data_IF_636317922861
#
_entry.id   IF_636317922861
#
_cell.length_a   1.000
_cell.length_b   1.000
_cell.length_c   1.000
_cell.angle_alpha   90.00
_cell.angle_beta   90.00
_cell.angle_gamma   90.00
#
_symmetry.space_group_name_H-M   'P 1'
#
loop_
_entity.id
_entity.type
_entity.pdbx_description
1 polymer ?
#
# COMPACT_ATOMS: atom_id res chain seq x y z
N UNK A 1 45.33 61.35 2.86
CA UNK A 1 46.13 60.95 0.92
C UNK A 1 46.89 59.37 1.77
N UNK A 2 46.08 58.30 0.48
CA UNK A 2 45.55 58.15 -0.69
C UNK A 2 44.74 57.27 -0.71
N UNK A 3 43.32 57.78 -1.60
CA UNK A 3 42.52 56.41 -1.98
C UNK A 3 43.48 55.35 -3.24
N UNK A 4 42.70 54.56 -3.09
CA UNK A 4 43.17 53.56 -4.06
C UNK A 4 41.47 52.57 -4.53
N UNK A 5 41.02 52.80 -5.47
CA UNK A 5 39.74 52.15 -5.63
C UNK A 5 39.92 51.06 -6.72
N UNK A 6 38.32 49.98 -6.44
CA UNK A 6 38.12 48.80 -7.59
C UNK A 6 38.48 47.27 -7.42
N UNK A 7 37.57 46.42 -7.02
CA UNK A 7 37.51 45.17 -6.54
C UNK A 7 35.86 44.68 -6.72
N UNK A 8 34.73 45.68 -7.20
CA UNK A 8 33.68 44.58 -7.44
C UNK A 8 33.33 43.28 -7.75
N UNK A 9 33.37 42.40 -7.06
CA UNK A 9 32.92 40.74 -7.14
C UNK A 9 31.35 40.76 -6.74
N UNK A 10 30.75 41.12 -7.65
CA UNK A 10 29.10 40.17 -7.82
C UNK A 10 28.97 39.14 -7.70
N UNK A 11 28.06 37.70 -7.09
CA UNK A 11 27.77 36.95 -6.79
C UNK A 11 27.00 36.27 -6.01
N UNK A 12 25.41 36.76 -5.87
CA UNK A 12 24.55 36.34 -5.34
C UNK A 12 23.89 35.22 -6.29
N UNK A 13 24.33 33.61 -5.79
CA UNK A 13 23.84 32.56 -6.15
C UNK A 13 22.14 32.71 -5.91
N UNK A 14 21.49 33.03 -6.30
CA UNK A 14 19.85 33.10 -6.37
C UNK A 14 19.51 31.62 -6.41
N UNK A 15 18.94 30.84 -5.36
CA UNK A 15 18.54 29.77 -5.28
C UNK A 15 17.28 29.63 -5.88
N UNK A 16 17.19 29.70 -7.17
CA UNK A 16 15.86 29.62 -8.19
C UNK A 16 14.93 28.35 -7.56
N UNK A 17 13.80 28.94 -6.56
CA UNK A 17 12.97 28.26 -6.49
C UNK A 17 12.25 27.64 -7.52
N UNK A 18 12.59 26.00 -7.24
CA UNK A 18 11.63 25.23 -8.34
C UNK A 18 10.07 25.88 -8.33
N UNK A 19 9.87 26.43 -9.00
CA UNK A 19 8.49 26.78 -9.50
C UNK A 19 7.25 25.26 -8.56
N UNK A 20 6.78 25.29 -7.53
CA UNK A 20 5.80 24.26 -7.72
C UNK A 20 4.88 24.18 -8.29
N UNK A 21 5.17 22.89 -9.46
CA UNK A 21 3.93 23.00 -11.10
C UNK A 21 2.91 23.06 -10.43
N UNK A 22 1.81 24.02 -10.41
CA UNK A 22 0.67 23.57 -9.95
C UNK A 22 -0.18 22.65 -10.66
N UNK A 23 -0.31 21.15 -10.06
CA UNK A 23 -0.78 20.07 -10.90
C UNK A 23 -2.16 20.57 -11.78
N UNK A 24 -2.91 20.24 -12.90
CA UNK A 24 -4.39 20.93 -13.56
C UNK A 24 -5.22 20.15 -12.87
N UNK A 25 -5.43 19.72 -11.29
CA UNK A 25 -6.30 18.98 -10.64
C UNK A 25 -6.44 19.71 -9.47
N UNK A 26 -5.84 21.03 -8.91
CA UNK A 26 -6.78 21.66 -8.16
C UNK A 26 -7.53 22.48 -7.93
N UNK A 27 -8.56 22.09 -7.27
CA UNK A 27 -10.10 22.27 -7.51
C UNK A 27 -10.94 21.77 -7.94
N UNK A 28 -10.95 20.32 -9.00
CA UNK A 28 -11.46 19.83 -9.50
C UNK A 28 -12.10 18.59 -8.80
N UNK A 29 -13.83 18.35 -8.08
CA UNK A 29 -13.59 17.44 -7.43
C UNK A 29 -13.48 16.49 -7.52
N UNK A 30 -12.64 15.20 -7.01
CA UNK A 30 -12.31 14.16 -7.17
C UNK A 30 -13.40 13.34 -7.24
N UNK A 31 -13.64 12.77 -8.46
CA UNK A 31 -14.66 11.74 -8.68
C UNK A 31 -14.31 10.70 -7.48
N UNK A 32 -15.91 10.52 -6.83
CA UNK A 32 -15.72 9.89 -5.74
C UNK A 32 -15.32 8.19 -6.09
N UNK A 33 -14.36 7.30 -5.71
CA UNK A 33 -14.08 5.80 -6.09
C UNK A 33 -15.25 4.74 -6.57
N UNK A 34 -14.91 4.77 -7.28
CA UNK A 34 -15.98 3.67 -7.63
C UNK A 34 -16.62 2.45 -6.30
N UNK A 35 -15.39 2.04 -5.81
CA UNK A 35 -15.41 0.65 -4.92
C UNK A 35 -15.77 1.82 -3.48
N UNK A 36 -15.44 2.80 -3.54
CA UNK A 36 -16.08 3.34 -2.17
C UNK A 36 -17.92 3.87 -2.23
N UNK A 37 -18.34 4.16 -3.63
CA UNK A 37 -19.42 3.67 -3.82
C UNK A 37 -20.68 3.07 -3.54
N UNK A 38 -19.63 2.09 -4.66
CA UNK A 38 -20.17 0.60 -4.20
C UNK A 38 -20.69 -0.02 -2.26
N UNK A 39 -19.47 0.66 -2.01
CA UNK A 39 -19.43 0.15 -0.16
C UNK A 39 -20.61 0.95 0.70
N UNK A 40 -20.84 2.16 0.27
CA UNK A 40 -21.93 2.82 0.64
C UNK A 40 -23.39 2.29 0.18
N UNK A 41 -23.34 1.86 -1.08
CA UNK A 41 -24.85 1.25 -1.43
C UNK A 41 -25.30 -0.14 -1.60
N UNK A 42 -24.15 -0.66 -1.38
CA UNK A 42 -24.67 -2.46 -2.08
C UNK A 42 -23.74 -2.91 -0.17
N UNK A 43 -22.63 -3.01 -0.12
CA UNK A 43 -21.92 -3.83 0.71
C UNK A 43 -22.31 -3.75 1.63
N UNK A 44 -22.45 -2.26 2.57
CA UNK A 44 -22.41 -1.88 4.15
C UNK A 44 -23.76 -2.56 4.27
N UNK A 45 -25.00 -2.54 3.30
CA UNK A 45 -26.12 -3.31 3.68
C UNK A 45 -26.37 -4.80 4.14
N UNK A 46 -25.53 -5.19 3.10
CA UNK A 46 -25.29 -6.54 2.69
C UNK A 46 -24.45 -7.09 4.01
N UNK A 47 -23.37 -6.54 4.74
CA UNK A 47 -22.55 -6.96 5.72
C UNK A 47 -23.68 -6.80 6.70
N UNK A 48 -24.58 -5.37 6.80
CA UNK A 48 -24.95 -5.06 8.09
C UNK A 48 -26.67 -6.15 7.73
N UNK A 49 -26.72 -6.87 6.95
CA UNK A 49 -28.15 -7.71 6.97
C UNK A 49 -27.55 -9.36 7.44
N UNK A 50 -26.56 -9.63 7.05
CA UNK A 50 -25.88 -11.16 7.05
C UNK A 50 -25.65 -11.08 8.49
N UNK A 51 -24.94 -9.64 9.49
CA UNK A 51 -24.42 -9.87 10.91
C UNK A 51 -25.57 -9.57 11.76
N UNK A 52 -26.76 -8.85 11.25
CA UNK A 52 -27.65 -8.05 12.68
C UNK A 52 -27.37 -7.13 13.14
N UNK A 53 -26.65 -6.06 12.41
CA UNK A 53 -26.00 -4.83 13.01
C UNK A 53 -27.13 -3.78 13.05
N UNK A 54 -27.70 -3.63 14.54
CA UNK A 54 -28.51 -2.43 14.61
C UNK A 54 -27.92 -1.49 14.34
N UNK A 55 -26.80 -0.75 14.86
CA UNK A 55 -26.15 0.66 14.91
C UNK A 55 -25.20 0.32 13.60
N UNK A 56 -26.03 1.48 12.36
CA UNK A 56 -25.29 2.00 10.70
C UNK A 56 -23.50 2.17 11.26
N UNK A 57 -22.97 1.86 12.68
CA UNK A 57 -21.70 2.70 12.86
C UNK A 57 -20.68 1.57 13.41
N UNK A 58 -21.57 0.43 13.56
CA UNK A 58 -21.06 -1.28 13.72
C UNK A 58 -20.58 -2.00 12.87
N UNK A 59 -21.14 -1.83 11.47
CA UNK A 59 -20.44 -2.30 10.25
C UNK A 59 -19.22 -1.70 10.06
N UNK A 60 -18.70 -2.80 10.17
CA UNK A 60 -16.91 -2.57 9.43
C UNK A 60 -16.48 -1.70 8.26
N UNK A 61 -15.51 -0.78 8.40
CA UNK A 61 -14.96 -0.32 7.09
C UNK A 61 -13.84 -0.26 7.03
N UNK A 62 -13.06 -0.13 6.02
CA UNK A 62 -11.79 -0.06 5.76
C UNK A 62 -11.29 1.04 6.58
N UNK A 63 -9.82 1.11 6.85
CA UNK A 63 -9.37 2.27 7.81
C UNK A 63 -8.01 2.40 6.87
N UNK A 64 -7.19 1.38 6.40
CA UNK A 64 -6.15 1.93 6.00
C UNK A 64 -5.36 0.56 5.06
N UNK A 65 -4.84 0.62 4.11
CA UNK A 65 -3.96 -0.48 3.95
C UNK A 65 -2.41 0.36 3.96
N UNK A 66 -2.04 -0.95 4.23
CA UNK A 66 -0.19 -0.60 4.61
C UNK A 66 0.44 -1.54 2.94
N UNK A 67 1.24 -0.79 2.70
CA UNK A 67 2.07 -1.93 1.71
C UNK A 67 3.76 -1.03 2.04
N UNK A 68 4.27 -3.11 1.90
CA UNK A 68 5.64 -2.84 2.72
C UNK A 68 6.52 -3.71 2.10
N UNK A 69 7.83 -3.24 1.54
CA UNK A 69 8.88 -3.87 0.81
C UNK A 69 9.71 -4.18 1.87
N UNK A 70 10.39 -5.44 1.59
CA UNK A 70 11.76 -5.81 2.56
C UNK A 70 12.74 -5.87 1.38
N UNK A 71 13.62 -4.67 1.61
CA UNK A 71 14.77 -5.36 0.54
C UNK A 71 16.05 -5.51 1.01
N UNK A 72 16.05 -6.50 1.50
CA UNK A 72 17.43 -7.26 2.38
C UNK A 72 18.50 -6.72 1.58
N UNK A 73 18.97 -6.99 0.09
CA UNK A 73 19.42 -6.99 -1.13
C UNK A 73 19.96 -5.23 -1.18
N UNK A 74 19.19 -4.40 -0.30
CA UNK A 74 19.56 -2.74 -0.05
C UNK A 74 20.90 -2.77 0.66
N UNK A 75 21.34 -3.57 1.72
CA UNK A 75 22.21 -3.10 2.39
C UNK A 75 23.84 -3.61 1.56
N UNK A 76 23.76 -4.49 1.00
CA UNK A 76 24.87 -4.21 -0.75
C UNK A 76 25.11 -3.49 -1.53
N UNK A 77 23.50 -3.19 -1.83
CA UNK A 77 23.02 -2.26 -3.08
C UNK A 77 22.29 -1.13 -2.66
N UNK A 78 22.55 0.03 -2.34
CA UNK A 78 21.53 1.21 -1.80
C UNK A 78 20.62 1.81 -3.16
N UNK A 79 21.41 1.50 -4.89
CA UNK A 79 20.62 1.76 -5.81
C UNK A 79 19.30 0.61 -6.28
N UNK A 80 19.35 -0.43 -5.58
CA UNK A 80 18.05 -1.19 -5.63
C UNK A 80 16.91 -0.50 -4.51
N UNK A 81 17.30 -0.09 -3.76
CA UNK A 81 15.79 0.96 -2.77
C UNK A 81 15.55 1.77 -3.25
N UNK A 82 16.29 2.67 -4.01
CA UNK A 82 15.66 3.95 -4.75
C UNK A 82 14.96 3.17 -6.22
N UNK A 83 15.51 2.01 -6.46
CA UNK A 83 13.83 1.97 -7.28
C UNK A 83 12.54 1.45 -6.94
N UNK A 84 12.83 0.40 -5.71
CA UNK A 84 11.93 0.03 -4.99
C UNK A 84 11.10 1.10 -4.46
N UNK A 85 11.22 2.29 -3.96
CA UNK A 85 10.89 3.69 -3.50
C UNK A 85 10.18 4.29 -4.86
N UNK A 86 10.65 3.87 -6.10
CA UNK A 86 10.21 4.76 -7.38
C UNK A 86 8.88 3.93 -7.67
N UNK A 87 9.40 2.25 -7.42
CA UNK A 87 8.14 1.82 -8.48
C UNK A 87 6.93 1.85 -7.40
N UNK A 88 6.98 1.30 -5.74
CA UNK A 88 5.68 1.50 -4.78
C UNK A 88 5.24 3.26 -5.23
N UNK A 89 5.80 4.22 -5.67
CA UNK A 89 5.37 5.78 -5.82
C UNK A 89 4.75 5.27 -7.23
N UNK A 90 4.95 4.92 -7.96
CA UNK A 90 4.17 4.69 -9.09
C UNK A 90 3.31 3.83 -9.15
N UNK A 91 2.93 3.00 -8.14
CA UNK A 91 2.06 2.11 -8.15
C UNK A 91 0.91 3.00 -7.20
N UNK A 92 1.95 3.18 -6.27
CA UNK A 92 0.58 3.94 -5.19
C UNK A 92 0.26 5.38 -5.31
N UNK A 93 0.90 6.25 -5.96
CA UNK A 93 0.91 7.51 -6.60
C UNK A 93 1.33 8.46 -5.70
N UNK A 94 2.21 7.76 -4.73
CA UNK A 94 1.98 8.15 -2.83
C UNK A 94 3.73 7.89 -3.08
N UNK A 95 4.24 8.76 -2.24
CA UNK A 95 6.05 8.95 -2.20
C UNK A 95 6.15 7.87 -0.93
N UNK A 96 6.41 6.77 -0.81
CA UNK A 96 6.80 5.85 0.16
C UNK A 96 8.15 6.08 0.91
N UNK A 97 7.87 5.81 2.26
CA UNK A 97 9.03 6.12 3.69
C UNK A 97 9.86 5.27 3.58
N UNK A 98 11.39 5.30 3.58
CA UNK A 98 12.37 4.57 3.90
C UNK A 98 12.70 4.08 5.27
N UNK A 99 12.52 2.82 5.48
CA UNK A 99 12.45 2.27 7.09
C UNK A 99 14.49 1.97 6.83
N UNK A 100 14.45 2.22 8.38
CA UNK A 100 15.97 2.39 8.98
C UNK A 100 15.81 0.89 9.70
N UNK A 101 16.85 0.14 10.07
CA UNK A 101 17.12 -0.79 11.12
C UNK A 101 17.17 0.02 12.44
N UNK A 102 16.43 -0.57 13.82
CA UNK A 102 16.35 -0.50 14.61
C UNK A 102 17.36 -1.31 15.69
N UNK A 103 17.70 -2.02 15.06
CA UNK A 103 18.54 -2.84 16.17
C UNK A 103 19.63 -3.85 14.91
N UNK A 104 20.82 -3.65 15.09
CA UNK A 104 21.88 -3.95 14.58
C UNK A 104 22.05 -5.61 14.76
N UNK A 105 21.97 -6.63 13.85
CA UNK A 105 21.80 -8.33 13.83
C UNK A 105 23.10 -8.31 12.63
N UNK A 106 23.94 -9.33 13.59
CA UNK A 106 25.36 -9.59 12.81
C UNK A 106 24.95 -10.55 11.65
N UNK A 107 24.00 -11.54 12.31
CA UNK A 107 23.24 -12.55 10.94
C UNK A 107 22.72 -12.11 9.75
N UNK A 108 22.34 -10.73 9.88
CA UNK A 108 21.71 -10.58 8.24
C UNK A 108 23.18 -9.62 8.03
N UNK A 109 23.94 -9.05 8.72
CA UNK A 109 24.70 -7.99 8.42
C UNK A 109 24.28 -6.70 8.19
N UNK A 110 23.53 -6.49 9.53
CA UNK A 110 22.57 -5.25 9.28
C UNK A 110 23.38 -4.53 10.79
N UNK A 111 23.26 -3.36 10.48
CA UNK A 111 23.99 -1.73 11.25
C UNK A 111 22.82 -0.98 11.40
N UNK A 112 22.23 -0.42 13.11
CA UNK A 112 21.16 0.33 13.11
C UNK A 112 21.19 1.49 12.23
N UNK A 113 20.10 1.83 12.18
CA UNK A 113 19.72 3.22 11.12
C UNK A 113 20.34 3.04 9.11
N UNK A 114 20.64 2.17 9.23
CA UNK A 114 20.61 1.06 7.47
C UNK A 114 19.26 1.07 7.34
N UNK A 115 18.97 1.68 5.95
CA UNK A 115 17.97 1.42 5.18
C UNK A 115 17.74 -0.17 4.93
N UNK A 116 16.51 -0.59 4.77
CA UNK A 116 16.24 -2.09 4.47
C UNK A 116 14.88 -2.19 3.94
N UNK A 117 14.17 -1.06 3.85
CA UNK A 117 13.32 -1.56 3.14
C UNK A 117 11.86 -0.39 3.05
N UNK A 118 11.03 -0.15 2.18
CA UNK A 118 10.23 0.65 1.43
C UNK A 118 8.90 0.35 2.05
N UNK A 119 8.21 1.42 2.97
CA UNK A 119 6.56 1.13 3.09
C UNK A 119 5.61 2.16 2.77
N UNK A 120 4.44 2.64 2.64
CA UNK A 120 3.28 3.38 2.42
C UNK A 120 2.24 2.74 3.02
N UNK A 121 1.76 4.20 3.70
CA UNK A 121 -0.04 4.20 4.01
C UNK A 121 -0.69 4.69 3.25
N UNK A 122 -1.83 4.01 2.69
CA UNK A 122 -2.47 4.57 1.58
C UNK A 122 -4.09 4.68 2.65
N UNK A 123 -4.76 5.77 2.49
CA UNK A 123 -6.07 5.71 3.61
C UNK A 123 -6.63 6.85 2.87
N UNK A 124 -8.09 6.91 2.79
CA UNK A 124 -9.08 7.82 2.07
C UNK A 124 -9.25 7.73 0.52
N UNK A 125 -9.38 8.40 -0.33
CA UNK A 125 -9.75 7.84 -1.50
C UNK A 125 -8.94 6.98 -2.68
N UNK A 126 -7.41 7.41 -2.52
CA UNK A 126 -6.19 6.26 -2.87
C UNK A 126 -6.05 5.33 -2.03
N UNK A 127 -6.73 4.71 -1.16
CA UNK A 127 -6.92 3.49 -0.46
C UNK A 127 -7.67 2.81 -1.41
N UNK A 128 -9.21 3.18 -1.85
CA UNK A 128 -10.51 2.73 -2.32
C UNK A 128 -9.90 2.62 -4.38
N UNK A 129 -9.02 3.37 -4.61
CA UNK A 129 -8.81 3.29 -5.82
C UNK A 129 -7.36 2.27 -5.98
N UNK A 130 -6.71 2.30 -5.17
CA UNK A 130 -5.70 1.18 -5.08
C UNK A 130 -5.91 -0.24 -4.99
N UNK A 131 -7.10 -0.56 -3.73
CA UNK A 131 -8.12 -1.25 -3.95
C UNK A 131 -8.80 -2.01 -5.23
N UNK A 132 -9.10 -1.00 -5.15
CA UNK A 132 -10.02 -1.35 -6.90
C UNK A 132 -9.04 -1.86 -8.00
N UNK A 133 -7.74 -0.95 -8.33
CA UNK A 133 -6.62 -1.74 -9.06
C UNK A 133 -6.36 -3.08 -8.93
N UNK A 134 -6.37 -3.12 -7.59
CA UNK A 134 -6.05 -4.62 -7.15
C UNK A 134 -6.63 -5.64 -7.66
N UNK A 135 -8.00 -5.53 -7.07
CA UNK A 135 -8.35 -6.30 -7.63
C UNK A 135 -8.84 -7.04 -8.85
N UNK A 136 -9.06 -5.46 -9.49
CA UNK A 136 -10.13 -5.64 -11.36
C UNK A 136 -8.76 -6.01 -11.80
N UNK A 137 -7.59 -5.44 -11.83
CA UNK A 137 -6.26 -5.85 -12.65
C UNK A 137 -5.18 -6.49 -12.14
N UNK A 138 -4.37 -6.44 -10.98
CA UNK A 138 -3.53 -6.84 -10.32
C UNK A 138 -3.22 -8.36 -9.88
N UNK A 139 -4.49 -8.93 -9.55
CA UNK A 139 -4.97 -10.04 -9.19
C UNK A 139 -4.98 -10.98 -10.22
N UNK A 140 -5.89 -11.01 -11.28
CA UNK A 140 -5.82 -11.63 -12.19
C UNK A 140 -4.24 -12.25 -13.19
N UNK A 141 -3.67 -10.77 -13.10
CA UNK A 141 -2.35 -11.31 -13.77
C UNK A 141 -1.11 -11.89 -12.93
N UNK A 142 -1.59 -12.34 -11.58
CA UNK A 142 -0.85 -13.55 -10.98
C UNK A 142 -0.69 -15.16 -11.27
N UNK A 143 0.66 -14.98 -11.65
CA UNK A 143 0.72 -16.40 -12.24
C UNK A 143 -0.06 -17.75 -11.78
N UNK A 144 -0.62 -18.49 -12.49
CA UNK A 144 -1.09 -19.73 -11.19
C UNK A 144 -2.24 -19.00 -10.15
N UNK A 145 -2.67 -18.52 -10.50
CA UNK A 145 -4.10 -17.66 -9.63
C UNK A 145 -5.07 -18.61 -9.46
N UNK A 146 -4.95 -19.36 -8.06
CA UNK A 146 -5.83 -20.16 -7.46
C UNK A 146 -6.87 -19.45 -6.98
N UNK A 147 -7.31 -18.38 -6.30
CA UNK A 147 -7.78 -17.70 -5.62
C UNK A 147 -6.91 -17.18 -3.92
N UNK A 148 -7.22 -16.13 -3.13
CA UNK A 148 -6.45 -15.60 -1.83
C UNK A 148 -6.91 -16.81 -1.00
N UNK A 149 -5.92 -16.87 -0.13
CA UNK A 149 -6.06 -17.63 0.93
C UNK A 149 -7.14 -17.05 2.04
N UNK A 150 -7.86 -17.83 2.88
CA UNK A 150 -8.66 -17.15 3.87
C UNK A 150 -7.98 -17.42 5.51
N UNK A 151 -6.94 -18.03 5.47
CA UNK A 151 -6.31 -18.11 6.46
C UNK A 151 -5.46 -17.16 7.22
N UNK A 152 -5.24 -16.02 6.10
CA UNK A 152 -3.99 -15.13 6.33
C UNK A 152 -4.94 -13.56 7.05
N UNK A 153 -5.99 -13.83 7.93
CA UNK A 153 -6.51 -12.71 8.78
C UNK A 153 -5.56 -13.29 10.14
N UNK A 154 -5.31 -12.23 10.85
CA UNK A 154 -4.85 -12.21 11.89
C UNK A 154 -5.95 -12.24 13.45
N UNK A 155 -6.39 -12.87 13.22
CA UNK A 155 -7.75 -13.25 14.47
C UNK A 155 -8.72 -11.83 15.02
N UNK A 156 -7.89 -10.78 14.20
CA UNK A 156 -8.80 -9.38 14.66
C UNK A 156 -9.19 -8.51 13.53
N UNK A 157 -9.40 -9.20 12.12
CA UNK A 157 -10.19 -8.60 11.33
C UNK A 157 -9.15 -8.01 10.16
N UNK A 158 -8.13 -8.14 10.50
CA UNK A 158 -7.38 -7.53 9.56
C UNK A 158 -6.28 -8.47 8.45
N UNK A 159 -6.44 -8.83 7.04
CA UNK A 159 -6.10 -9.35 6.35
C UNK A 159 -4.93 -8.57 5.83
N UNK A 160 -3.61 -9.78 5.40
CA UNK A 160 -2.57 -9.71 4.95
C UNK A 160 -2.22 -10.72 3.47
N UNK A 161 -1.97 -9.60 2.59
CA UNK A 161 -1.21 -10.79 0.99
C UNK A 161 0.34 -10.60 0.85
N UNK A 162 0.55 -11.52 0.68
CA UNK A 162 2.11 -11.49 0.55
C UNK A 162 2.10 -11.41 -1.01
N UNK A 163 2.74 -10.64 -1.97
CA UNK A 163 2.73 -10.52 -3.47
C UNK A 163 4.17 -11.11 -3.82
N UNK A 164 3.97 -12.04 -4.39
CA UNK A 164 5.54 -12.48 -5.15
C UNK A 164 6.71 -11.87 -5.94
N UNK A 165 5.36 -10.69 -6.98
CA UNK A 165 6.10 -10.36 -8.05
C UNK A 165 5.09 -8.97 -7.84
N UNK A 166 6.43 -8.04 -8.45
CA UNK A 166 5.72 -6.55 -8.40
C UNK A 166 5.58 -6.24 -9.81
N UNK A 167 5.60 -7.51 -10.82
CA UNK A 167 5.17 -7.15 -12.55
C UNK A 167 3.43 -7.27 -12.52
N UNK A 168 3.14 -7.56 -11.82
CA UNK A 168 1.19 -7.71 -11.14
C UNK A 168 0.64 -6.66 -11.79
N UNK A 169 1.50 -5.27 -11.55
CA UNK A 169 1.09 -3.61 -11.43
C UNK A 169 1.08 -3.66 -13.11
N UNK A 170 0.16 -2.78 -13.83
CA UNK A 170 0.52 -2.37 -15.16
C UNK A 170 1.40 -1.31 -15.24
N UNK A 171 1.56 -0.49 -14.13
CA UNK A 171 2.23 0.81 -13.82
C UNK A 171 3.88 0.33 -13.92
N UNK A 172 4.01 -0.96 -13.64
CA UNK A 172 5.65 -1.38 -13.91
C UNK A 172 5.59 -1.58 -15.23
N UNK A 173 6.97 -1.15 -16.04
CA UNK A 173 7.52 -1.53 -16.83
C UNK A 173 8.41 -2.30 -16.99
N UNK A 174 8.30 -3.76 -17.56
CA UNK A 174 8.91 -4.60 -17.24
C UNK A 174 10.46 -5.05 -17.82
N UNK A 175 10.75 -4.03 -18.83
CA UNK A 175 12.33 -3.69 -19.30
C UNK A 175 13.09 -2.82 -18.50
N UNK A 176 12.57 -2.02 -17.42
CA UNK A 176 13.39 -1.27 -16.63
C UNK A 176 13.34 -2.45 -15.46
N UNK A 177 12.97 -3.25 -14.86
CA UNK A 177 13.12 -3.77 -13.72
C UNK A 177 14.35 -5.05 -14.12
N UNK A 178 15.74 -4.16 -12.71
CA UNK A 178 16.84 -4.84 -12.53
C UNK A 178 16.77 -6.22 -12.11
N UNK A 179 15.90 -5.93 -10.72
CA UNK A 179 15.55 -7.38 -9.98
C UNK A 179 14.07 -7.59 -9.43
N UNK A 180 13.24 -8.66 -9.13
CA UNK A 180 12.51 -9.16 -9.42
C UNK A 180 12.19 -8.75 -7.24
N UNK A 181 10.88 -8.28 -7.18
CA UNK A 181 10.76 -8.32 -5.92
C UNK A 181 9.41 -8.56 -5.02
N UNK A 182 9.41 -8.87 -3.90
CA UNK A 182 7.90 -8.99 -3.38
C UNK A 182 7.16 -7.87 -2.92
N UNK A 183 6.00 -7.61 -2.53
CA UNK A 183 5.20 -7.08 -1.22
C UNK A 183 4.54 -7.69 -0.63
N UNK A 184 4.49 -7.22 1.07
CA UNK A 184 3.41 -7.28 1.79
C UNK A 184 2.38 -6.02 1.50
N UNK A 185 0.73 -6.68 1.62
CA UNK A 185 -0.15 -5.64 1.78
C UNK A 185 -1.19 -6.27 2.53
N UNK A 186 -1.02 -5.20 3.50
CA UNK A 186 -2.04 -5.28 5.10
C UNK A 186 -3.20 -4.26 4.66
N UNK A 187 -4.22 -5.26 5.02
CA UNK A 187 -6.08 -4.49 5.20
C UNK A 187 -6.16 -4.44 6.03
N UNK A 188 -6.23 -2.89 6.90
CA UNK A 188 -6.53 -2.70 8.04
C UNK A 188 -8.10 -2.35 8.30
N UNK A 189 -8.71 -3.46 8.99
CA UNK A 189 -10.55 -3.18 9.04
C UNK A 189 -10.62 -2.45 10.37
N UNK A 190 -11.67 -2.00 10.60
CA UNK A 190 -12.31 -1.87 12.08
C UNK A 190 -13.29 -3.03 12.93
N UNK A 191 -12.92 -4.20 11.88
CA UNK A 191 -13.76 -5.63 12.43
C UNK A 191 -12.95 -5.76 13.77
N UNK A 192 -13.56 -6.49 14.58
CA UNK A 192 -12.70 -6.84 15.35
C UNK A 192 -13.07 -8.59 15.58
N UNK A 193 -13.50 -9.30 14.39
CA UNK A 193 -13.77 -10.66 13.81
C UNK A 193 -12.99 -10.97 12.52
N UNK A 194 -12.17 -11.85 12.54
CA UNK A 194 -12.46 -12.33 10.89
C UNK A 194 -13.35 -12.64 10.56
N UNK A 195 -14.51 -13.16 10.84
CA UNK A 195 -15.15 -13.84 9.85
C UNK A 195 -16.40 -12.62 9.23
N UNK A 196 -16.03 -11.69 9.85
CA UNK A 196 -16.78 -10.04 9.54
C UNK A 196 -15.84 -9.51 8.88
N UNK A 197 -14.51 -9.11 8.97
CA UNK A 197 -13.55 -8.91 7.82
C UNK A 197 -13.63 -9.62 6.64
N UNK A 198 -13.92 -10.92 6.54
CA UNK A 198 -13.51 -11.81 5.67
C UNK A 198 -15.06 -11.64 4.44
N UNK A 199 -15.87 -11.63 5.30
CA UNK A 199 -17.53 -10.94 4.78
C UNK A 199 -17.28 -9.70 3.91
N UNK A 200 -16.77 -8.71 4.81
CA UNK A 200 -16.48 -7.10 4.19
C UNK A 200 -15.44 -7.30 3.06
N UNK A 201 -14.12 -7.78 2.76
CA UNK A 201 -13.15 -7.85 1.53
C UNK A 201 -13.98 -8.92 0.73
N UNK A 202 -15.35 -10.05 0.61
CA UNK A 202 -15.54 -10.98 0.01
C UNK A 202 -16.41 -9.97 -0.98
N UNK A 203 -17.45 -9.24 0.18
CA UNK A 203 -18.49 -8.14 -0.74
C UNK A 203 -17.42 -7.07 -1.79
N UNK A 204 -16.79 -7.08 -1.29
CA UNK A 204 -15.78 -5.89 -2.07
C UNK A 204 -14.72 -6.96 -3.52
N UNK A 205 -15.65 -7.54 -3.54
CA UNK A 205 -15.32 -8.28 -4.61
C UNK A 205 -13.36 -9.57 -4.33
N UNK A 206 -13.23 -9.38 -2.85
CA UNK A 206 -11.56 -9.90 -3.01
C UNK A 206 -12.24 -11.25 -3.66
N UNK A 207 -11.13 -11.83 -4.53
CA UNK A 207 -11.15 -13.76 -4.97
C UNK A 207 -11.04 -14.37 -4.26
N UNK A 208 -11.59 -14.82 -3.44
CA UNK A 208 -10.97 -16.12 -2.04
C UNK A 208 -11.13 -17.21 -2.94
N UNK A 209 -10.06 -17.98 -2.33
CA UNK A 209 -10.30 -19.77 -2.54
C UNK A 209 -11.47 -20.27 -2.33
N UNK A 210 -12.46 -20.51 -3.32
CA UNK A 210 -13.87 -21.70 -2.85
C UNK A 210 -13.61 -22.68 -2.03
N UNK A 211 -12.71 -23.22 -2.05
CA UNK A 211 -12.10 -24.45 -1.06
C UNK A 211 -12.05 -24.29 0.66
N UNK A 212 -11.54 -23.46 0.80
CA UNK A 212 -11.22 -22.49 1.90
C UNK A 212 -12.78 -22.20 3.06
N UNK A 213 -13.97 -22.52 2.65
CA UNK A 213 -14.92 -21.97 3.02
C UNK A 213 -15.10 -22.67 4.90
N UNK A 214 -14.17 -22.98 5.52
CA UNK A 214 -15.05 -23.73 6.37
C UNK A 214 -13.47 -23.60 7.53
N UNK A 215 -12.48 -22.50 7.89
CA UNK A 215 -11.84 -22.75 8.82
C UNK A 215 -11.65 -20.95 9.79
N UNK A 216 -12.22 -20.01 8.97
CA UNK A 216 -12.51 -19.08 9.89
C UNK A 216 -13.44 -18.77 10.97
N UNK A 217 -14.34 -19.73 10.64
CA UNK A 217 -16.12 -19.65 11.37
C UNK A 217 -15.76 -20.90 12.55
N UNK A 218 -14.46 -21.85 12.18
CA UNK A 218 -14.50 -22.98 12.85
C UNK A 218 -13.93 -23.29 14.04
N UNK A 219 -12.65 -22.09 14.03
CA UNK A 219 -11.29 -21.95 15.12
C UNK A 219 -12.61 -21.54 16.95
N UNK A 220 -13.60 -21.15 16.42
CA UNK A 220 -14.05 -20.57 17.63
C UNK A 220 -15.28 -21.79 18.79
N UNK A 221 -15.15 -22.54 17.70
CA UNK A 221 -16.06 -23.73 19.02
C UNK A 221 -15.58 -24.97 19.43
N UNK A 222 -14.35 -24.55 20.11
CA UNK A 222 -13.88 -25.87 20.99
C UNK A 222 -13.11 -25.01 22.54
#
# INVERSE_FOLDING_TARGET
MATKEKGARKGGDKREGAARVEHTGVGLPVPAPRLREQYMTQVRGAVAKQFGFTNPHQVPTLEKIVLNVGAGEAIKQPKFLDKVVEELGLITGQQPVRKKAKKSIANYGLREGQEIGAAVTLRGARMWEFLDRLISVAIPRIRDFKGLSTRSFDGRGNYSLGIKEQMIFPEINFDMIDAVHGMDVTFVTTATRDDVAYALLKELGMPFRTDEKSKVLTQKSA
#
